data_IF_576518344775
#
_entry.id   IF_576518344775
#
_cell.length_a   1.000
_cell.length_b   1.000
_cell.length_c   1.000
_cell.angle_alpha   90.00
_cell.angle_beta   90.00
_cell.angle_gamma   90.00
#
_symmetry.space_group_name_H-M   'P 1'
#
loop_
_entity.id
_entity.type
_entity.pdbx_description
1 polymer ?
#
# COMPACT_ATOMS: atom_id res chain seq x y z
N UNK A 1 -108.05 13.21 -60.12
CA UNK A 1 -106.71 13.88 -59.27
C UNK A 1 -107.81 13.58 -58.18
N UNK A 2 -106.88 12.89 -57.11
CA UNK A 2 -107.23 13.06 -55.68
C UNK A 2 -105.74 13.11 -55.15
N UNK A 3 -104.70 14.39 -55.10
CA UNK A 3 -103.29 14.13 -54.61
C UNK A 3 -104.23 13.70 -53.60
N UNK A 4 -103.47 12.61 -52.89
CA UNK A 4 -103.18 12.40 -51.45
C UNK A 4 -101.61 13.08 -51.40
N UNK A 5 -102.69 14.28 -50.61
CA UNK A 5 -101.12 14.85 -49.57
C UNK A 5 -100.97 13.82 -48.49
N UNK A 6 -99.53 13.26 -48.53
CA UNK A 6 -99.09 12.79 -47.42
C UNK A 6 -98.68 13.93 -46.72
N UNK A 7 -99.31 14.12 -45.78
CA UNK A 7 -98.79 14.65 -44.28
C UNK A 7 -97.95 14.54 -43.87
N UNK A 8 -96.42 15.04 -44.30
CA UNK A 8 -95.51 14.85 -44.28
C UNK A 8 -95.11 14.69 -42.44
N UNK A 9 -94.84 13.32 -42.01
CA UNK A 9 -94.55 13.54 -40.52
C UNK A 9 -93.80 14.10 -40.37
N UNK A 10 -93.62 14.01 -38.61
CA UNK A 10 -93.17 14.99 -38.13
C UNK A 10 -92.17 13.84 -37.05
N UNK A 11 -90.51 14.93 -37.58
CA UNK A 11 -89.47 14.25 -37.78
C UNK A 11 -88.79 15.36 -36.63
N UNK A 12 -88.33 14.58 -35.23
CA UNK A 12 -87.41 15.45 -34.64
C UNK A 12 -86.06 15.36 -35.50
N UNK A 13 -85.44 16.32 -36.38
CA UNK A 13 -83.72 16.45 -36.24
C UNK A 13 -82.54 16.62 -35.03
N UNK A 14 -82.12 16.04 -34.81
CA UNK A 14 -80.54 16.24 -34.01
C UNK A 14 -79.56 16.85 -34.72
N UNK A 15 -79.28 17.96 -33.62
CA UNK A 15 -78.02 18.71 -34.01
C UNK A 15 -77.02 17.84 -34.63
N UNK A 16 -76.10 18.32 -35.22
CA UNK A 16 -74.59 17.09 -35.72
C UNK A 16 -73.83 16.13 -34.39
N UNK A 17 -73.05 15.43 -34.81
CA UNK A 17 -72.14 15.02 -34.20
C UNK A 17 -71.05 15.79 -33.38
N UNK A 18 -71.26 15.89 -32.05
CA UNK A 18 -69.89 17.12 -31.06
C UNK A 18 -68.77 15.72 -31.08
N UNK A 19 -67.44 16.71 -30.67
CA UNK A 19 -66.26 15.73 -29.81
C UNK A 19 -65.91 16.39 -28.70
N UNK A 20 -65.35 15.76 -27.76
CA UNK A 20 -65.18 15.90 -26.37
C UNK A 20 -64.03 15.46 -26.63
N UNK A 21 -63.01 16.29 -25.46
CA UNK A 21 -61.15 15.61 -25.42
C UNK A 21 -61.80 14.64 -24.29
N UNK A 22 -61.99 14.71 -23.07
CA UNK A 22 -61.78 14.21 -21.81
C UNK A 22 -62.99 12.84 -21.31
N UNK A 23 -64.20 14.08 -21.41
CA UNK A 23 -65.30 13.30 -20.94
C UNK A 23 -66.79 14.23 -21.18
N UNK A 24 -67.54 13.34 -21.07
CA UNK A 24 -68.73 13.50 -21.75
C UNK A 24 -69.34 14.99 -21.31
N UNK A 25 -68.91 15.43 -19.81
CA UNK A 25 -69.40 16.04 -19.29
C UNK A 25 -68.86 18.11 -19.77
N UNK A 26 -67.85 17.85 -20.66
CA UNK A 26 -67.69 18.88 -21.72
C UNK A 26 -68.29 19.74 -22.76
N UNK A 27 -69.17 18.29 -22.68
CA UNK A 27 -70.64 18.82 -23.56
C UNK A 27 -71.89 18.40 -22.93
N UNK A 28 -72.56 19.74 -22.24
CA UNK A 28 -73.58 19.50 -21.37
C UNK A 28 -75.07 19.16 -21.83
N UNK A 29 -76.08 18.46 -21.91
CA UNK A 29 -77.12 17.97 -22.63
C UNK A 29 -77.98 19.03 -22.67
N UNK A 30 -78.62 19.36 -23.32
CA UNK A 30 -79.59 20.26 -24.00
C UNK A 30 -80.93 20.24 -22.78
N UNK A 31 -80.74 21.22 -21.85
CA UNK A 31 -81.87 21.20 -20.90
C UNK A 31 -83.31 21.75 -21.33
N UNK A 32 -83.27 22.45 -22.38
CA UNK A 32 -84.72 22.67 -23.13
C UNK A 32 -84.69 22.49 -24.93
N UNK A 33 -85.92 22.94 -25.12
CA UNK A 33 -85.83 22.50 -26.67
C UNK A 33 -85.31 24.07 -27.39
N UNK A 34 -85.26 24.71 -26.96
CA UNK A 34 -84.82 25.93 -27.14
C UNK A 34 -83.14 26.11 -27.50
N UNK A 35 -82.44 25.50 -26.43
CA UNK A 35 -80.98 25.22 -26.71
C UNK A 35 -80.87 24.24 -27.73
N UNK A 36 -81.49 23.08 -27.73
CA UNK A 36 -81.64 22.12 -28.72
C UNK A 36 -81.86 22.82 -30.36
N UNK A 37 -82.46 23.39 -30.25
CA UNK A 37 -82.17 24.32 -31.54
C UNK A 37 -81.95 25.61 -32.06
N UNK A 38 -80.91 25.72 -31.41
CA UNK A 38 -79.71 27.16 -31.50
C UNK A 38 -78.67 26.44 -31.83
N UNK A 39 -78.66 24.88 -31.65
CA UNK A 39 -77.42 24.16 -31.83
C UNK A 39 -77.66 23.05 -33.60
N UNK A 40 -78.85 23.30 -33.87
CA UNK A 40 -79.00 22.70 -35.31
C UNK A 40 -80.16 21.69 -35.34
N UNK A 41 -80.86 21.51 -33.77
CA UNK A 41 -81.68 20.61 -33.84
C UNK A 41 -83.14 21.27 -34.78
N UNK A 42 -84.15 20.66 -34.73
CA UNK A 42 -85.50 20.99 -34.68
C UNK A 42 -86.60 20.08 -35.28
N UNK A 43 -87.94 20.09 -35.17
CA UNK A 43 -88.52 19.68 -36.07
C UNK A 43 -88.76 19.84 -37.57
N UNK A 44 -89.11 19.02 -38.44
CA UNK A 44 -89.34 19.31 -39.43
C UNK A 44 -90.69 18.45 -39.93
N UNK A 45 -91.81 19.30 -40.71
CA UNK A 45 -93.47 18.67 -40.46
C UNK A 45 -94.00 19.97 -40.09
N UNK A 46 -95.42 19.47 -40.27
CA UNK A 46 -96.53 20.21 -39.58
C UNK A 46 -96.90 20.20 -38.82
N UNK A 47 -96.21 19.39 -37.75
CA UNK A 47 -97.30 19.44 -36.28
C UNK A 47 -96.98 20.26 -35.26
N UNK A 48 -97.76 20.76 -34.41
CA UNK A 48 -97.70 21.73 -33.09
C UNK A 48 -97.16 21.07 -31.95
N UNK A 49 -95.48 21.65 -31.77
CA UNK A 49 -94.96 20.86 -30.81
C UNK A 49 -95.29 21.73 -29.38
N UNK A 50 -95.38 20.58 -28.61
CA UNK A 50 -95.30 20.95 -27.16
C UNK A 50 -93.74 21.28 -26.49
N UNK A 51 -93.08 22.26 -26.33
CA UNK A 51 -91.44 23.02 -26.58
C UNK A 51 -91.51 22.13 -24.86
N UNK A 52 -92.22 22.10 -23.82
CA UNK A 52 -92.11 21.96 -22.53
C UNK A 52 -92.10 20.49 -22.33
N UNK A 53 -92.19 19.67 -23.06
CA UNK A 53 -92.35 18.11 -22.88
C UNK A 53 -90.79 17.99 -23.53
N UNK A 54 -90.08 18.51 -24.03
CA UNK A 54 -88.59 18.42 -24.74
C UNK A 54 -87.69 17.46 -23.69
N UNK A 55 -87.54 16.60 -23.71
CA UNK A 55 -86.18 15.60 -22.55
C UNK A 55 -85.53 15.04 -23.06
N UNK A 56 -84.27 14.53 -22.28
CA UNK A 56 -83.21 13.44 -22.69
C UNK A 56 -83.70 12.37 -21.98
N UNK A 57 -84.16 11.78 -22.98
CA UNK A 57 -84.24 10.35 -22.81
C UNK A 57 -83.49 9.33 -22.23
N UNK A 58 -82.64 9.32 -23.04
CA UNK A 58 -81.29 8.44 -22.24
C UNK A 58 -80.07 8.73 -22.93
N UNK A 59 -78.90 8.47 -22.49
CA UNK A 59 -77.57 8.63 -23.62
C UNK A 59 -76.78 7.37 -22.63
N UNK A 60 -76.00 7.16 -23.46
CA UNK A 60 -75.61 5.68 -23.43
C UNK A 60 -74.63 5.53 -23.78
N UNK A 61 -73.50 4.83 -23.58
CA UNK A 61 -71.81 4.63 -23.97
C UNK A 61 -72.21 3.78 -24.71
N UNK A 62 -71.07 3.54 -25.51
CA UNK A 62 -70.87 2.51 -26.54
C UNK A 62 -69.67 1.40 -25.67
N UNK A 63 -69.53 1.62 -24.57
CA UNK A 63 -68.15 0.91 -23.50
C UNK A 63 -66.67 1.37 -24.77
N UNK A 64 -66.67 2.31 -25.82
CA UNK A 64 -65.48 2.53 -25.84
C UNK A 64 -64.52 2.74 -25.08
N UNK A 65 -63.04 2.89 -25.37
CA UNK A 65 -62.08 3.50 -24.20
C UNK A 65 -61.37 5.17 -24.59
N UNK A 66 -60.82 4.73 -26.17
CA UNK A 66 -60.31 6.09 -26.81
C UNK A 66 -60.47 5.58 -28.09
N UNK A 67 -61.22 6.21 -29.30
CA UNK A 67 -62.93 7.06 -29.39
C UNK A 67 -63.51 6.03 -28.16
N UNK A 68 -64.43 6.91 -27.13
CA UNK A 68 -65.18 6.51 -26.56
C UNK A 68 -66.88 7.23 -27.48
N UNK A 69 -68.01 6.61 -28.09
CA UNK A 69 -68.98 7.30 -28.58
C UNK A 69 -70.18 7.15 -27.60
N UNK A 70 -70.24 8.56 -26.99
CA UNK A 70 -71.85 8.32 -26.51
C UNK A 70 -73.02 8.58 -27.34
N UNK A 71 -73.84 8.28 -27.52
CA UNK A 71 -74.99 8.30 -28.08
C UNK A 71 -76.47 9.22 -26.59
N UNK A 72 -76.75 10.37 -27.35
CA UNK A 72 -78.00 10.71 -26.72
C UNK A 72 -79.08 10.72 -27.28
N UNK A 73 -80.18 10.35 -26.76
CA UNK A 73 -81.51 10.21 -27.22
C UNK A 73 -82.13 11.34 -26.86
N UNK A 74 -82.91 12.03 -27.71
CA UNK A 74 -83.73 12.58 -26.78
C UNK A 74 -85.11 12.82 -27.59
N UNK A 75 -86.28 13.50 -26.68
CA UNK A 75 -87.55 13.38 -26.84
C UNK A 75 -88.44 14.35 -27.06
N UNK A 76 -89.16 14.65 -27.99
CA UNK A 76 -90.90 15.38 -27.60
C UNK A 76 -91.71 15.43 -28.31
N UNK A 77 -93.11 16.15 -27.52
CA UNK A 77 -94.09 15.71 -27.79
C UNK A 77 -94.98 16.66 -28.81
N UNK A 78 -95.77 16.00 -29.51
CA UNK A 78 -97.04 17.41 -29.85
C UNK A 78 -98.04 17.60 -28.89
N UNK A 79 -99.13 18.51 -29.30
CA UNK A 79 -100.21 18.84 -28.47
C UNK A 79 -101.28 17.91 -28.55
N UNK A 80 -100.76 16.95 -29.18
CA UNK A 80 -101.80 15.70 -28.99
C UNK A 80 -101.17 14.34 -28.35
N UNK A 81 -99.84 14.44 -27.29
CA UNK A 81 -99.37 14.11 -26.97
C UNK A 81 -98.50 12.59 -27.47
N UNK A 82 -98.27 12.73 -29.51
CA UNK A 82 -97.74 11.69 -30.24
C UNK A 82 -96.27 12.00 -30.26
N UNK A 83 -94.92 11.24 -29.81
CA UNK A 83 -94.00 11.65 -29.50
C UNK A 83 -92.83 11.37 -30.78
N UNK A 84 -91.77 12.10 -30.59
CA UNK A 84 -91.11 12.11 -31.60
C UNK A 84 -89.56 12.59 -31.04
N UNK A 85 -88.35 11.18 -31.33
CA UNK A 85 -87.12 11.17 -31.03
C UNK A 85 -85.94 11.01 -31.81
N UNK A 86 -84.56 11.80 -31.54
CA UNK A 86 -83.60 11.88 -32.50
C UNK A 86 -82.52 10.95 -31.63
N UNK A 87 -81.27 10.55 -32.43
CA UNK A 87 -80.35 10.48 -31.56
C UNK A 87 -79.08 10.99 -31.99
N UNK A 88 -78.11 11.83 -31.03
CA UNK A 88 -76.88 12.62 -31.27
C UNK A 88 -75.72 11.96 -30.78
N UNK A 89 -74.93 12.03 -32.06
CA UNK A 89 -73.21 11.32 -31.68
C UNK A 89 -72.53 12.15 -30.84
N UNK A 90 -71.90 11.70 -29.43
CA UNK A 90 -70.80 12.54 -28.99
C UNK A 90 -69.70 11.17 -29.16
N UNK A 91 -68.32 12.03 -30.21
CA UNK A 91 -67.43 11.09 -29.60
C UNK A 91 -66.34 12.08 -28.69
N UNK A 92 -65.87 11.02 -27.58
CA UNK A 92 -64.97 11.27 -26.71
C UNK A 92 -63.41 10.96 -27.21
N UNK A 93 -62.26 11.79 -27.78
CA UNK A 93 -61.14 11.28 -28.32
C UNK A 93 -60.18 12.34 -28.17
N UNK A 94 -59.33 11.82 -27.26
CA UNK A 94 -57.71 12.69 -27.01
C UNK A 94 -56.49 12.34 -27.73
N UNK A 95 -55.85 12.96 -28.42
CA UNK A 95 -55.57 13.06 -29.55
C UNK A 95 -53.78 14.04 -29.00
N UNK A 96 -53.90 14.56 -27.87
CA UNK A 96 -52.94 15.37 -27.07
C UNK A 96 -51.90 14.18 -26.63
N UNK A 97 -50.31 14.27 -27.20
CA UNK A 97 -49.18 13.65 -26.09
C UNK A 97 -49.32 13.93 -24.77
N UNK A 98 -48.92 13.14 -23.85
CA UNK A 98 -48.61 13.47 -22.95
C UNK A 98 -47.60 14.30 -22.19
N UNK A 99 -47.42 15.22 -21.35
CA UNK A 99 -46.19 15.95 -21.41
C UNK A 99 -45.53 15.18 -19.61
N UNK A 100 -44.58 14.84 -20.22
CA UNK A 100 -42.87 14.58 -19.23
C UNK A 100 -41.69 15.57 -19.36
N UNK A 101 -41.31 15.73 -18.30
CA UNK A 101 -40.44 16.07 -17.99
C UNK A 101 -39.18 14.97 -16.94
N UNK A 102 -37.98 14.97 -17.42
CA UNK A 102 -37.15 13.77 -16.98
C UNK A 102 -36.53 14.68 -15.63
N UNK A 103 -36.10 13.60 -15.07
CA UNK A 103 -35.12 13.89 -14.05
C UNK A 103 -33.59 15.20 -14.47
N UNK A 104 -33.13 15.89 -13.34
CA UNK A 104 -31.97 16.49 -14.15
C UNK A 104 -31.01 15.11 -14.72
N UNK A 105 -29.91 15.74 -15.09
CA UNK A 105 -28.70 14.95 -15.66
C UNK A 105 -28.10 15.09 -14.13
N UNK A 106 -27.30 14.06 -14.64
CA UNK A 106 -26.60 13.50 -13.18
C UNK A 106 -24.91 13.12 -13.52
N UNK A 107 -23.91 13.40 -12.51
CA UNK A 107 -22.13 13.25 -12.64
C UNK A 107 -22.31 11.96 -11.51
N UNK A 108 -21.30 10.83 -12.06
CA UNK A 108 -21.36 9.85 -10.76
C UNK A 108 -19.76 9.52 -10.68
N UNK A 109 -18.93 8.61 -9.86
CA UNK A 109 -17.57 7.92 -10.09
C UNK A 109 -18.11 6.62 -10.36
N UNK A 110 -17.25 6.06 -10.74
CA UNK A 110 -16.27 4.76 -11.19
C UNK A 110 -17.95 4.15 -11.70
N UNK A 111 -19.16 3.69 -11.27
CA UNK A 111 -19.93 2.63 -11.72
C UNK A 111 -21.75 2.92 -11.62
N UNK A 112 -21.86 2.59 -13.13
CA UNK A 112 -23.60 3.23 -13.35
C UNK A 112 -24.68 2.25 -11.86
N UNK A 113 -23.74 0.70 -11.68
CA UNK A 113 -24.53 -0.10 -10.89
C UNK A 113 -24.37 0.52 -9.57
N UNK A 114 -23.71 0.90 -9.51
CA UNK A 114 -24.19 1.76 -7.75
C UNK A 114 -25.02 2.73 -7.77
N UNK A 115 -25.32 3.59 -9.44
CA UNK A 115 -26.77 4.46 -9.09
C UNK A 115 -27.74 4.21 -9.57
N UNK A 116 -28.74 4.61 -8.63
CA UNK A 116 -30.36 4.12 -8.87
C UNK A 116 -31.29 3.79 -9.65
N UNK A 117 -31.50 2.57 -9.90
CA UNK A 117 -32.29 1.89 -10.88
C UNK A 117 -33.64 2.82 -11.00
N UNK A 118 -33.79 3.55 -11.78
CA UNK A 118 -35.67 4.30 -12.03
C UNK A 118 -36.53 3.56 -12.47
N UNK A 119 -37.24 2.38 -12.18
CA UNK A 119 -38.19 1.21 -13.16
C UNK A 119 -39.53 1.82 -12.73
N UNK A 120 -40.10 2.66 -11.89
CA UNK A 120 -41.80 3.06 -11.52
C UNK A 120 -41.71 4.63 -11.62
N UNK A 121 -42.72 4.82 -12.02
CA UNK A 121 -43.33 6.37 -12.40
C UNK A 121 -43.15 7.07 -10.69
N UNK A 122 -43.62 6.35 -9.39
CA UNK A 122 -43.16 7.07 -8.05
C UNK A 122 -41.74 7.21 -8.06
N UNK A 123 -40.85 6.20 -8.34
CA UNK A 123 -39.54 6.82 -7.98
C UNK A 123 -39.18 7.81 -9.27
N UNK A 124 -39.47 7.98 -10.86
CA UNK A 124 -39.40 9.38 -11.38
C UNK A 124 -39.31 10.14 -11.05
N UNK A 125 -40.64 10.36 -10.41
CA UNK A 125 -41.44 11.47 -9.82
C UNK A 125 -40.17 12.27 -8.26
N UNK A 126 -40.07 10.96 -7.76
CA UNK A 126 -38.82 10.99 -6.62
C UNK A 126 -37.52 11.40 -6.92
N UNK A 127 -37.48 11.47 -8.05
CA UNK A 127 -35.79 11.91 -8.96
C UNK A 127 -36.35 12.82 -9.60
N UNK A 128 -37.19 13.52 -9.24
CA UNK A 128 -37.94 15.10 -9.96
C UNK A 128 -38.11 14.97 -11.09
N UNK A 129 -38.31 13.93 -11.93
CA UNK A 129 -39.38 14.30 -13.41
C UNK A 129 -40.30 14.91 -12.86
N UNK A 130 -41.62 14.94 -13.94
CA UNK A 130 -42.83 15.53 -13.53
C UNK A 130 -43.42 15.01 -14.67
N UNK A 131 -44.68 14.26 -14.74
CA UNK A 131 -45.75 13.93 -15.93
C UNK A 131 -47.13 14.57 -15.45
N UNK A 132 -47.60 15.15 -16.63
CA UNK A 132 -49.25 15.14 -16.99
C UNK A 132 -49.85 15.36 -18.21
N UNK A 133 -51.26 15.41 -17.99
CA UNK A 133 -51.93 15.68 -19.38
C UNK A 133 -52.85 16.46 -19.07
N UNK A 134 -53.68 16.41 -20.98
CA UNK A 134 -54.98 17.42 -20.23
C UNK A 134 -56.01 16.62 -19.76
N UNK A 135 -56.49 15.26 -20.08
CA UNK A 135 -57.34 14.73 -19.61
C UNK A 135 -56.43 13.20 -18.66
N UNK A 136 -55.82 12.37 -18.85
CA UNK A 136 -55.57 11.50 -17.92
C UNK A 136 -54.09 10.67 -18.40
N UNK A 137 -53.43 10.69 -17.16
CA UNK A 137 -52.29 9.70 -17.71
C UNK A 137 -52.30 8.15 -17.15
N UNK A 138 -51.88 7.49 -18.33
CA UNK A 138 -52.22 5.82 -18.03
C UNK A 138 -50.62 5.34 -16.98
N UNK A 139 -50.98 5.39 -15.61
CA UNK A 139 -49.49 5.39 -14.77
C UNK A 139 -48.83 3.87 -15.14
N UNK A 140 -49.36 3.05 -15.50
CA UNK A 140 -48.90 1.54 -15.76
C UNK A 140 -48.29 1.89 -17.09
N UNK A 141 -48.20 2.40 -17.82
CA UNK A 141 -47.73 2.38 -19.25
C UNK A 141 -46.47 3.12 -18.95
N UNK A 142 -46.20 3.21 -18.02
CA UNK A 142 -44.27 4.35 -17.20
C UNK A 142 -43.51 3.17 -17.95
N UNK A 143 -42.19 3.20 -18.53
CA UNK A 143 -41.43 2.27 -18.76
C UNK A 143 -40.07 3.25 -19.15
N UNK A 144 -38.92 2.74 -18.94
CA UNK A 144 -37.41 3.05 -18.90
C UNK A 144 -36.64 2.45 -19.53
N UNK A 145 -35.84 2.70 -20.41
CA UNK A 145 -34.36 1.77 -21.29
C UNK A 145 -33.62 2.73 -20.89
N UNK A 146 -32.28 1.70 -20.58
CA UNK A 146 -30.93 2.46 -20.56
C UNK A 146 -30.28 2.04 -21.71
N UNK A 147 -29.00 2.99 -22.34
CA UNK A 147 -28.36 2.54 -23.28
C UNK A 147 -26.98 3.28 -23.08
N UNK A 148 -26.22 2.16 -22.98
CA UNK A 148 -25.00 2.52 -22.15
C UNK A 148 -24.02 2.77 -23.91
N UNK A 149 -22.99 4.00 -23.85
CA UNK A 149 -22.15 4.46 -24.92
C UNK A 149 -20.90 4.09 -23.60
N UNK A 150 -19.87 3.05 -24.21
CA UNK A 150 -18.54 2.40 -23.81
C UNK A 150 -18.08 3.41 -24.47
N UNK A 151 -17.31 4.12 -23.84
CA UNK A 151 -15.81 4.78 -24.25
C UNK A 151 -15.11 5.03 -22.72
N UNK A 152 -14.01 4.31 -23.20
CA UNK A 152 -13.04 4.43 -21.91
C UNK A 152 -12.66 5.46 -20.93
N UNK A 153 -13.40 5.02 -19.66
CA UNK A 153 -13.33 6.19 -18.23
C UNK A 153 -14.47 7.44 -18.74
N UNK A 154 -14.91 7.89 -19.72
CA UNK A 154 -15.89 8.68 -19.71
C UNK A 154 -17.39 8.15 -20.46
N UNK A 155 -17.77 7.45 -19.96
CA UNK A 155 -18.90 6.74 -20.38
C UNK A 155 -20.02 7.53 -20.21
N UNK A 156 -20.84 7.38 -20.84
CA UNK A 156 -22.12 8.18 -20.60
C UNK A 156 -23.02 6.97 -20.79
N UNK A 157 -24.52 7.15 -19.82
CA UNK A 157 -25.36 6.39 -19.87
C UNK A 157 -26.43 7.31 -20.17
N UNK A 158 -27.37 7.05 -21.06
CA UNK A 158 -28.06 7.46 -21.64
C UNK A 158 -29.47 6.89 -21.56
N UNK A 159 -30.55 7.25 -20.24
CA UNK A 159 -31.55 7.01 -19.42
C UNK A 159 -33.39 7.46 -20.54
N UNK A 160 -33.75 6.99 -20.98
CA UNK A 160 -35.08 7.46 -21.78
C UNK A 160 -36.28 6.91 -20.92
N UNK A 161 -36.69 7.73 -20.43
CA UNK A 161 -38.64 7.49 -20.11
C UNK A 161 -39.32 7.64 -20.85
N UNK A 162 -40.57 6.59 -20.89
CA UNK A 162 -41.54 6.69 -22.02
C UNK A 162 -42.88 6.29 -21.27
N UNK A 163 -44.16 7.27 -21.23
CA UNK A 163 -45.32 7.17 -20.72
C UNK A 163 -46.18 7.30 -21.48
N UNK A 164 -47.33 6.86 -21.63
CA UNK A 164 -48.66 7.10 -22.61
C UNK A 164 -49.90 7.61 -21.67
N UNK A 165 -50.83 8.20 -22.38
CA UNK A 165 -52.14 8.78 -21.47
C UNK A 165 -53.02 7.15 -21.68
N UNK A 166 -54.28 7.83 -21.31
CA UNK A 166 -55.39 6.85 -21.35
C UNK A 166 -55.54 6.39 -22.68
N UNK A 167 -55.35 7.23 -23.87
CA UNK A 167 -55.74 7.03 -25.00
C UNK A 167 -54.74 6.76 -25.94
N UNK A 168 -53.70 5.88 -25.27
CA UNK A 168 -52.33 5.67 -26.14
C UNK A 168 -51.37 6.64 -27.26
N UNK A 169 -51.89 8.34 -26.50
CA UNK A 169 -50.39 8.97 -26.78
C UNK A 169 -49.74 8.45 -25.94
N UNK A 170 -48.20 8.97 -26.45
CA UNK A 170 -46.91 8.70 -25.62
C UNK A 170 -45.74 9.71 -25.91
N UNK A 171 -45.43 10.15 -25.23
CA UNK A 171 -44.10 11.09 -25.03
C UNK A 171 -43.03 10.49 -24.21
N UNK A 172 -41.58 10.86 -24.97
CA UNK A 172 -40.41 10.51 -23.87
C UNK A 172 -39.53 11.24 -23.83
N UNK A 173 -38.46 11.62 -22.71
CA UNK A 173 -38.03 12.56 -22.57
C UNK A 173 -36.43 11.74 -21.73
N UNK A 174 -35.21 12.06 -22.26
CA UNK A 174 -33.93 11.56 -21.76
C UNK A 174 -33.34 12.55 -20.34
N UNK A 175 -32.32 11.36 -20.12
CA UNK A 175 -31.52 11.92 -18.91
C UNK A 175 -30.44 11.55 -19.43
N UNK A 176 -28.82 12.27 -19.28
CA UNK A 176 -27.60 12.04 -19.23
C UNK A 176 -27.35 11.40 -18.24
N UNK A 177 -26.41 10.45 -18.04
CA UNK A 177 -25.67 10.19 -17.13
C UNK A 177 -24.26 10.32 -16.87
N UNK A 178 -23.18 11.17 -16.31
CA UNK A 178 -21.49 10.94 -17.10
C UNK A 178 -21.33 10.56 -15.94
N UNK A 179 -20.20 9.52 -16.42
CA UNK A 179 -19.31 8.72 -15.48
C UNK A 179 -17.35 9.01 -15.66
N UNK A 180 -17.59 10.19 -14.14
CA UNK A 180 -15.62 10.38 -14.71
C UNK A 180 -15.47 9.25 -13.49
N UNK A 181 -13.32 9.40 -13.47
CA UNK A 181 -12.97 9.40 -12.60
C UNK A 181 -11.22 10.16 -12.81
N UNK A 182 -11.24 10.94 -12.17
CA UNK A 182 -9.86 12.44 -11.76
C UNK A 182 -9.18 11.54 -11.13
N UNK A 183 -9.57 10.53 -9.87
CA UNK A 183 -8.40 10.78 -8.77
C UNK A 183 -7.13 9.44 -9.15
N UNK A 184 -6.29 9.60 -8.80
CA UNK A 184 -4.98 8.60 -9.49
C UNK A 184 -5.06 7.19 -8.49
N UNK A 185 -4.79 5.97 -9.26
CA UNK A 185 -4.53 5.01 -8.09
C UNK A 185 -3.48 5.16 -7.20
N UNK A 186 -3.06 4.59 -6.02
CA UNK A 186 -2.21 4.30 -4.98
C UNK A 186 -1.22 3.48 -5.35
N UNK A 187 -0.25 3.87 -5.58
CA UNK A 187 0.86 2.74 -5.51
C UNK A 187 1.98 2.78 -4.50
N UNK A 188 2.16 1.19 -3.98
CA UNK A 188 3.07 1.29 -2.99
C UNK A 188 4.14 -0.02 -3.52
N UNK A 189 5.62 0.76 -3.58
CA UNK A 189 6.30 0.24 -4.26
C UNK A 189 6.94 -1.33 -3.01
N UNK A 190 7.70 -2.32 -4.21
CA UNK A 190 8.13 -3.53 -3.11
C UNK A 190 9.09 -3.09 -2.13
N UNK A 191 9.43 -4.20 -1.39
CA UNK A 191 10.24 -3.35 -0.32
C UNK A 191 12.17 -3.19 -0.63
N UNK A 192 12.51 -2.13 -0.25
CA UNK A 192 14.40 -1.81 -0.17
C UNK A 192 14.84 -3.09 -0.38
N UNK A 193 15.86 -3.38 -1.57
CA UNK A 193 16.56 -4.49 -1.45
C UNK A 193 18.73 -4.18 -1.35
N UNK A 194 18.45 -4.73 -0.29
CA UNK A 194 20.50 -4.81 -0.06
C UNK A 194 21.01 -6.00 -0.43
N UNK A 195 22.04 -5.95 -1.69
CA UNK A 195 22.41 -7.04 -1.67
C UNK A 195 23.94 -6.90 -2.09
N UNK A 196 24.79 -7.97 -1.82
CA UNK A 196 26.69 -8.49 -2.39
C UNK A 196 26.61 -9.41 -3.82
N UNK A 197 25.32 -8.94 -4.39
CA UNK A 197 25.51 -10.20 -5.78
C UNK A 197 24.69 -9.02 -6.68
N UNK A 198 24.55 -9.54 -8.31
CA UNK A 198 23.96 -8.87 -9.17
C UNK A 198 22.72 -8.33 -8.66
N UNK A 199 22.13 -6.96 -8.77
CA UNK A 199 20.60 -6.72 -8.95
C UNK A 199 19.98 -7.09 -9.68
N UNK A 200 18.63 -7.90 -8.85
CA UNK A 200 17.60 -8.27 -9.37
C UNK A 200 17.23 -7.60 -10.73
N UNK A 201 16.31 -8.18 -11.58
CA UNK A 201 15.86 -7.56 -12.96
C UNK A 201 14.60 -6.96 -12.30
N UNK A 202 14.36 -5.68 -13.06
CA UNK A 202 13.22 -4.70 -12.73
C UNK A 202 11.83 -5.56 -13.27
N UNK A 203 10.90 -5.37 -12.29
CA UNK A 203 9.67 -6.04 -12.68
C UNK A 203 9.20 -5.44 -14.38
N UNK A 204 9.05 -6.07 -14.85
CA UNK A 204 8.01 -5.63 -16.55
C UNK A 204 6.76 -6.19 -16.62
N UNK A 205 5.84 -6.51 -15.56
CA UNK A 205 4.82 -6.27 -15.60
C UNK A 205 3.79 -6.32 -14.16
N UNK A 206 2.38 -6.06 -13.85
CA UNK A 206 2.19 -6.13 -12.70
C UNK A 206 2.14 -7.00 -11.90
N UNK A 207 1.88 -8.33 -12.08
CA UNK A 207 1.83 -9.16 -11.80
C UNK A 207 3.40 -9.71 -10.60
N UNK A 208 4.59 -9.76 -12.02
CA UNK A 208 5.87 -9.61 -10.85
C UNK A 208 6.20 -8.34 -10.36
N UNK A 209 5.61 -7.61 -10.21
CA UNK A 209 5.49 -6.25 -9.14
C UNK A 209 4.76 -6.63 -7.64
N UNK A 210 4.27 -7.30 -8.02
CA UNK A 210 3.13 -7.92 -6.76
C UNK A 210 3.46 -8.64 -6.28
N UNK A 211 4.20 -9.91 -7.32
CA UNK A 211 4.62 -11.20 -6.16
C UNK A 211 5.82 -10.54 -6.05
N UNK A 212 6.54 -9.24 -6.22
CA UNK A 212 7.73 -8.68 -5.29
C UNK A 212 7.19 -7.58 -3.89
N UNK A 213 6.45 -8.32 -3.87
CA UNK A 213 5.74 -7.06 -2.55
C UNK A 213 4.69 -5.53 -2.66
N UNK A 214 4.67 -5.38 -4.04
CA UNK A 214 4.10 -3.99 -4.57
C UNK A 214 2.96 -4.21 -4.42
N UNK A 215 1.88 -3.09 -4.90
CA UNK A 215 0.61 -3.12 -5.11
C UNK A 215 0.36 -1.88 -5.48
N UNK A 216 -1.40 -2.06 -6.05
CA UNK A 216 -1.66 -0.14 -6.45
C UNK A 216 -3.00 -1.03 -6.11
N UNK A 217 -3.87 0.23 -5.76
CA UNK A 217 -5.40 0.18 -5.74
C UNK A 217 -5.96 1.69 -6.12
N UNK A 218 -7.08 1.30 -6.56
CA UNK A 218 -8.08 3.03 -6.51
C UNK A 218 -9.49 2.58 -6.10
N UNK A 219 -10.26 3.76 -6.42
CA UNK A 219 -11.47 4.22 -5.67
C UNK A 219 -12.90 3.39 -7.23
N UNK A 220 -11.49 3.23 -8.46
CA UNK A 220 -12.70 2.84 -9.19
C UNK A 220 -12.24 1.14 -9.46
N UNK A 221 -11.04 1.46 -10.89
CA UNK A 221 -10.12 0.04 -11.21
C UNK A 221 -8.88 1.02 -11.64
N UNK A 222 -7.75 -0.14 -11.67
CA UNK A 222 -6.44 0.13 -12.20
C UNK A 222 -6.93 -0.30 -13.26
N UNK A 223 -6.26 0.13 -14.34
CA UNK A 223 -5.21 -1.04 -15.65
C UNK A 223 -4.14 -1.48 -15.26
N UNK A 224 -4.22 -3.24 -15.09
CA UNK A 224 -2.62 -3.64 -14.91
C UNK A 224 -2.50 -3.35 -16.18
N UNK A 225 -2.69 -3.30 -17.28
CA UNK A 225 -1.71 -3.49 -18.60
C UNK A 225 -1.12 -2.13 -18.87
N UNK A 226 -1.29 -1.28 -18.17
CA UNK A 226 -0.35 0.60 -18.09
C UNK A 226 0.43 0.26 -17.18
N UNK A 227 1.29 -0.88 -16.26
CA UNK A 227 2.24 -0.91 -15.64
C UNK A 227 3.17 -0.62 -16.22
N UNK A 228 4.21 -0.09 -15.95
CA UNK A 228 5.55 -0.34 -16.35
C UNK A 228 6.92 0.44 -15.47
N UNK A 229 7.76 0.27 -15.83
CA UNK A 229 9.21 0.50 -15.48
C UNK A 229 9.69 2.29 -16.23
N UNK A 230 9.02 3.39 -15.63
CA UNK A 230 9.25 4.66 -15.73
C UNK A 230 10.70 5.03 -15.97
N UNK A 231 11.76 4.72 -15.23
CA UNK A 231 13.00 5.14 -14.74
C UNK A 231 13.54 3.97 -14.22
N UNK A 232 14.89 3.57 -14.25
CA UNK A 232 16.25 3.14 -13.77
C UNK A 232 17.45 4.11 -13.48
N UNK A 233 18.15 4.60 -12.33
CA UNK A 233 19.21 5.13 -12.44
C UNK A 233 20.18 4.79 -11.24
N UNK A 234 20.95 4.69 -12.00
CA UNK A 234 22.45 4.25 -11.05
C UNK A 234 23.00 5.30 -10.49
N UNK A 235 23.66 5.30 -8.98
CA UNK A 235 24.61 6.32 -8.67
C UNK A 235 25.69 5.20 -8.35
N UNK A 236 26.64 5.31 -8.91
CA UNK A 236 28.15 4.79 -9.06
C UNK A 236 29.40 5.26 -8.54
N UNK A 237 28.84 6.57 -8.21
CA UNK A 237 30.02 7.68 -7.83
C UNK A 237 29.84 7.21 -6.12
N UNK A 238 29.42 6.72 -5.25
CA UNK A 238 28.93 6.82 -4.02
C UNK A 238 29.22 4.88 -3.78
N UNK A 239 29.80 4.71 -2.66
CA UNK A 239 30.27 3.31 -2.06
C UNK A 239 29.49 3.42 -0.65
N UNK A 240 28.16 3.25 -0.72
CA UNK A 240 27.17 1.81 -1.29
C UNK A 240 26.56 2.47 -2.40
N UNK A 241 26.68 1.68 -3.60
CA UNK A 241 25.90 1.83 -5.01
C UNK A 241 24.56 1.65 -4.81
N UNK A 242 23.89 2.72 -5.52
CA UNK A 242 22.36 2.56 -5.34
C UNK A 242 21.71 2.58 -6.67
N UNK A 243 20.56 1.58 -7.05
CA UNK A 243 20.12 1.80 -7.86
C UNK A 243 18.73 2.06 -7.59
N UNK A 244 18.31 3.26 -8.27
CA UNK A 244 16.96 3.65 -7.94
C UNK A 244 15.83 3.52 -9.04
N UNK A 245 14.78 2.74 -8.99
CA UNK A 245 13.44 2.38 -9.92
C UNK A 245 12.20 3.37 -9.47
N UNK A 246 11.77 3.87 -10.53
CA UNK A 246 10.48 4.63 -10.41
C UNK A 246 9.44 3.98 -11.36
N UNK A 247 8.48 2.79 -11.12
CA UNK A 247 6.91 2.29 -11.50
C UNK A 247 6.21 3.83 -11.78
N UNK A 248 5.76 3.54 -12.18
CA UNK A 248 4.39 3.73 -12.82
C UNK A 248 3.12 3.05 -13.42
N UNK A 249 1.59 3.12 -12.92
CA UNK A 249 0.64 2.77 -13.17
C UNK A 249 -0.72 3.72 -13.73
N UNK A 250 -1.52 3.87 -14.27
CA UNK A 250 -2.52 3.83 -14.44
C UNK A 250 -3.62 3.20 -14.28
N UNK A 251 -4.91 4.37 -13.91
CA UNK A 251 -6.09 3.40 -13.68
C UNK A 251 -6.92 3.28 -14.97
N UNK A 252 -8.56 2.74 -15.46
CA UNK A 252 -9.00 2.84 -16.51
C UNK A 252 -9.37 4.69 -17.01
N UNK A 253 -8.79 5.27 -16.54
CA UNK A 253 -9.04 6.36 -16.80
C UNK A 253 -8.24 7.60 -17.55
N UNK A 254 -6.49 6.98 -17.58
CA UNK A 254 -5.44 7.12 -17.50
C UNK A 254 -4.91 8.55 -16.53
N UNK A 255 -5.28 8.42 -14.94
CA UNK A 255 -5.21 8.96 -14.14
C UNK A 255 -3.69 8.18 -13.51
N UNK A 256 -2.66 8.59 -13.40
CA UNK A 256 -1.27 8.06 -12.50
C UNK A 256 -0.18 8.35 -11.62
N UNK A 257 -0.36 7.37 -11.34
CA UNK A 257 0.91 7.53 -9.63
C UNK A 257 2.31 7.12 -10.15
N UNK A 258 3.17 6.86 -9.01
CA UNK A 258 4.64 6.23 -9.60
C UNK A 258 5.08 6.41 -7.92
N UNK A 259 5.43 5.26 -7.82
CA UNK A 259 6.60 4.66 -6.52
C UNK A 259 7.72 4.52 -7.15
N UNK A 260 8.77 4.41 -5.95
CA UNK A 260 10.30 4.25 -5.93
C UNK A 260 10.42 2.86 -5.14
N UNK A 261 11.38 2.33 -5.97
CA UNK A 261 11.89 0.97 -4.93
C UNK A 261 13.41 1.42 -5.42
N UNK A 262 14.62 1.61 -4.09
CA UNK A 262 15.67 1.50 -3.82
C UNK A 262 16.59 0.17 -3.71
N UNK A 263 17.37 -0.20 -4.57
CA UNK A 263 18.35 -1.58 -4.44
C UNK A 263 19.82 -1.06 -3.77
N UNK A 264 20.91 -1.32 -2.77
CA UNK A 264 21.67 -0.97 -2.31
C UNK A 264 22.70 -1.80 -2.25
N UNK A 265 23.80 -1.59 -3.26
CA UNK A 265 24.81 -2.68 -3.04
C UNK A 265 25.91 -2.03 -2.36
N UNK A 266 26.17 -2.92 -1.54
CA UNK A 266 27.46 -3.25 -0.75
C UNK A 266 28.51 -3.72 -1.39
N UNK A 267 30.27 -3.42 -1.33
CA UNK A 267 30.85 -3.89 -1.38
C UNK A 267 31.21 -4.36 0.28
N UNK A 268 31.75 -5.94 0.21
CA UNK A 268 32.15 -6.04 1.53
C UNK A 268 33.75 -5.90 1.56
N UNK A 269 34.18 -5.45 2.36
CA UNK A 269 36.15 -5.56 2.16
C UNK A 269 36.42 -6.65 3.34
N UNK A 270 37.62 -7.71 3.01
CA UNK A 270 37.75 -8.16 4.07
C UNK A 270 39.45 -7.92 4.63
N UNK A 271 40.17 -7.86 5.61
CA UNK A 271 41.11 -7.46 6.00
C UNK A 271 41.98 -8.68 6.74
N UNK A 272 42.68 -9.08 7.07
CA UNK A 272 43.96 -9.83 8.14
C UNK A 272 44.60 -8.91 9.02
N UNK A 273 44.31 -9.57 10.54
CA UNK A 273 44.94 -8.98 11.16
C UNK A 273 45.27 -9.68 11.85
N UNK A 274 46.98 -9.84 12.09
CA UNK A 274 48.00 -10.39 12.71
C UNK A 274 48.42 -9.77 14.18
N UNK A 275 47.79 -10.46 15.25
CA UNK A 275 47.74 -9.81 16.53
C UNK A 275 48.41 -11.24 17.37
N UNK A 276 49.74 -10.27 18.38
CA UNK A 276 49.93 -11.28 19.57
C UNK A 276 49.49 -10.70 20.94
N UNK A 277 49.31 -11.23 21.70
CA UNK A 277 48.22 -10.74 23.19
C UNK A 277 48.96 -12.25 24.22
N UNK A 278 48.95 -11.63 25.47
CA UNK A 278 48.67 -11.82 26.32
C UNK A 278 47.60 -12.55 27.09
N UNK A 279 46.82 -13.66 27.77
CA UNK A 279 45.72 -14.43 28.19
C UNK A 279 44.56 -14.43 27.40
N UNK A 280 44.46 -13.07 26.29
CA UNK A 280 43.09 -13.04 26.05
C UNK A 280 42.96 -11.72 24.94
N UNK A 281 42.10 -12.20 24.10
CA UNK A 281 42.27 -10.63 23.19
C UNK A 281 40.94 -10.68 22.50
N UNK A 282 40.26 -9.20 22.91
CA UNK A 282 38.86 -8.63 22.29
C UNK A 282 38.69 -8.36 20.94
N UNK A 283 37.76 -8.99 20.40
CA UNK A 283 37.75 -8.74 19.15
C UNK A 283 37.46 -7.30 18.60
N UNK A 284 37.65 -6.28 17.66
CA UNK A 284 36.69 -5.35 17.51
C UNK A 284 35.77 -4.73 17.18
N UNK A 285 34.68 -5.51 17.05
CA UNK A 285 33.42 -5.55 17.38
C UNK A 285 32.86 -5.64 18.83
N UNK A 286 33.98 -5.95 19.49
CA UNK A 286 34.09 -6.16 21.31
C UNK A 286 32.83 -7.93 21.49
N UNK A 287 32.52 -8.20 20.34
CA UNK A 287 31.44 -9.48 20.62
C UNK A 287 32.18 -10.74 20.88
N UNK A 288 33.25 -10.98 20.94
CA UNK A 288 34.38 -12.10 21.23
C UNK A 288 35.41 -11.81 21.84
N UNK A 289 35.99 -12.26 22.86
CA UNK A 289 37.05 -12.68 23.28
C UNK A 289 37.87 -14.02 23.28
N UNK A 290 38.68 -14.10 22.96
CA UNK A 290 39.55 -15.37 21.95
C UNK A 290 40.82 -15.29 23.65
N UNK A 291 41.14 -16.63 24.07
CA UNK A 291 42.17 -16.84 24.74
C UNK A 291 43.39 -18.12 24.60
N UNK A 292 42.83 -18.67 22.92
CA UNK A 292 43.63 -19.28 22.69
C UNK A 292 43.96 -18.97 21.27
N UNK A 293 45.80 -19.30 20.64
CA UNK A 293 46.14 -19.01 19.66
C UNK A 293 45.23 -19.68 18.42
N UNK A 294 45.20 -18.80 17.65
CA UNK A 294 44.02 -19.78 15.95
C UNK A 294 43.60 -18.26 15.06
N UNK A 295 43.07 -19.10 14.37
CA UNK A 295 42.66 -17.82 13.09
C UNK A 295 40.88 -17.98 13.40
N UNK A 296 40.55 -16.50 13.96
CA UNK A 296 39.06 -15.82 14.05
C UNK A 296 38.48 -15.26 12.86
N UNK A 297 37.42 -15.26 13.06
CA UNK A 297 36.55 -14.22 12.31
C UNK A 297 35.63 -13.38 12.77
N UNK A 298 35.91 -11.74 12.41
CA UNK A 298 34.88 -10.90 13.52
C UNK A 298 34.28 -10.17 12.10
N UNK A 299 33.21 -9.75 12.54
CA UNK A 299 32.35 -8.59 11.71
C UNK A 299 32.13 -7.69 12.31
N UNK A 300 32.70 -6.16 11.24
CA UNK A 300 32.43 -5.14 11.53
C UNK A 300 30.95 -4.52 11.06
N UNK A 301 30.29 -3.53 11.41
CA UNK A 301 29.45 -2.73 10.17
C UNK A 301 30.41 -1.74 9.86
N UNK A 302 30.60 -1.32 8.95
CA UNK A 302 31.76 0.14 8.23
C UNK A 302 30.52 1.02 8.55
N UNK A 303 30.64 2.41 8.06
CA UNK A 303 30.09 3.32 7.87
C UNK A 303 28.89 3.54 7.37
N UNK A 304 28.53 2.50 6.58
CA UNK A 304 27.39 2.24 5.29
C UNK A 304 26.37 1.28 5.59
N UNK A 305 26.76 0.47 6.80
CA UNK A 305 26.05 -0.60 7.37
C UNK A 305 26.44 -1.91 6.94
N UNK A 306 27.40 -1.97 5.92
CA UNK A 306 28.05 -3.32 5.25
C UNK A 306 28.64 -3.95 6.07
N UNK A 307 28.30 -4.98 6.60
CA UNK A 307 29.43 -6.12 6.88
C UNK A 307 30.72 -6.16 6.63
N UNK A 308 31.80 -5.69 6.88
CA UNK A 308 33.25 -6.13 6.64
C UNK A 308 33.81 -7.31 7.04
N UNK A 309 34.54 -7.98 6.91
CA UNK A 309 35.25 -9.80 7.02
C UNK A 309 36.05 -9.34 7.59
N UNK A 310 36.43 -9.35 9.21
CA UNK A 310 37.73 -9.24 9.17
C UNK A 310 38.43 -10.40 9.37
N UNK A 311 39.30 -10.86 8.85
CA UNK A 311 40.14 -12.02 10.24
C UNK A 311 41.37 -11.91 10.86
N UNK A 312 41.09 -12.39 12.03
CA UNK A 312 42.35 -12.48 12.96
C UNK A 312 43.06 -13.12 13.24
N UNK A 313 44.65 -13.43 13.04
CA UNK A 313 45.56 -14.38 13.01
C UNK A 313 46.11 -13.86 14.70
N UNK A 314 45.72 -14.86 15.45
CA UNK A 314 45.83 -14.41 17.11
C UNK A 314 46.82 -15.49 17.56
N UNK A 315 47.81 -15.14 18.27
CA UNK A 315 48.71 -15.38 18.81
C UNK A 315 48.49 -15.15 20.32
N UNK A 316 48.32 -16.01 21.44
CA UNK A 316 48.60 -16.07 22.71
C UNK A 316 49.40 -17.00 23.30
N UNK A 317 50.27 -15.72 23.58
CA UNK A 317 51.69 -16.27 24.89
C UNK A 317 51.24 -16.85 25.72
N UNK A 318 52.39 -18.16 25.99
CA UNK A 318 51.33 -18.62 27.12
C UNK A 318 53.38 -18.82 27.95
N UNK A 319 53.40 -18.56 28.88
CA UNK A 319 54.20 -18.73 30.42
C UNK A 319 54.81 -20.14 29.88
N UNK A 320 56.46 -20.58 29.48
CA UNK A 320 56.44 -21.94 29.46
C UNK A 320 57.87 -21.62 30.78
N UNK A 321 57.53 -22.87 31.47
CA UNK A 321 58.41 -22.77 32.67
C UNK A 321 58.60 -23.85 32.33
N UNK A 322 60.01 -24.12 31.87
CA UNK A 322 60.85 -25.92 31.75
C UNK A 322 62.04 -26.36 32.56
N UNK A 323 61.35 -27.38 33.44
CA UNK A 323 62.48 -27.87 34.24
C UNK A 323 62.99 -28.53 33.55
N UNK A 324 64.75 -28.53 33.50
CA UNK A 324 66.12 -28.64 32.73
C UNK A 324 66.07 -29.93 31.86
N UNK A 325 65.89 -30.64 31.14
CA UNK A 325 66.48 -32.02 30.99
C UNK A 325 68.10 -32.55 31.30
N UNK A 326 68.11 -33.48 31.12
CA UNK A 326 69.15 -34.52 31.33
C UNK A 326 70.44 -34.14 31.94
N UNK A 327 70.74 -32.90 30.94
CA UNK A 327 72.41 -32.55 30.69
C UNK A 327 72.94 -31.33 31.90
N UNK A 328 71.36 -31.08 32.68
CA UNK A 328 71.67 -29.71 33.76
C UNK A 328 70.84 -30.50 34.73
N UNK A 329 70.53 -31.27 35.38
CA UNK A 329 69.77 -31.99 36.53
C UNK A 329 68.71 -31.33 37.65
N UNK A 330 69.45 -29.79 37.74
CA UNK A 330 69.17 -28.82 38.44
C UNK A 330 69.35 -27.68 37.74
N UNK A 331 68.85 -27.11 36.64
CA UNK A 331 68.52 -25.98 36.54
C UNK A 331 67.09 -25.40 36.03
N UNK A 332 66.42 -24.66 36.21
CA UNK A 332 65.16 -23.93 36.06
C UNK A 332 65.33 -22.99 34.69
N UNK A 333 64.88 -23.21 33.19
CA UNK A 333 64.62 -22.25 32.21
C UNK A 333 63.27 -21.90 32.08
N UNK A 334 63.19 -20.39 31.93
CA UNK A 334 61.94 -19.65 31.82
C UNK A 334 62.13 -18.99 30.62
N UNK A 335 60.97 -19.26 30.02
CA UNK A 335 60.77 -18.15 28.62
C UNK A 335 59.58 -17.26 29.10
N UNK A 336 59.93 -15.97 29.53
CA UNK A 336 58.36 -15.48 29.55
C UNK A 336 58.34 -14.23 28.74
N UNK A 337 57.03 -14.80 27.86
CA UNK A 337 56.70 -13.64 27.21
C UNK A 337 55.22 -12.75 27.83
N UNK A 338 55.11 -12.74 28.44
CA UNK A 338 54.02 -12.79 29.22
C UNK A 338 54.10 -12.46 30.74
N UNK A 339 54.89 -11.91 31.40
CA UNK A 339 54.89 -11.94 32.58
C UNK A 339 54.52 -10.80 33.44
N UNK A 340 53.04 -10.78 33.10
CA UNK A 340 52.16 -10.18 33.72
C UNK A 340 51.71 -10.54 35.26
N UNK A 341 51.88 -11.84 35.88
CA UNK A 341 51.42 -11.88 36.75
C UNK A 341 52.16 -12.68 38.14
N UNK A 342 53.63 -12.59 37.75
CA UNK A 342 54.31 -13.37 38.80
C UNK A 342 55.09 -12.33 39.56
N UNK A 343 54.32 -12.30 40.44
CA UNK A 343 54.81 -11.45 41.83
C UNK A 343 55.83 -11.91 42.66
N UNK A 344 56.08 -13.23 42.93
CA UNK A 344 57.67 -13.74 43.37
C UNK A 344 58.21 -15.15 42.90
N UNK A 345 59.03 -15.46 42.65
CA UNK A 345 60.17 -16.49 42.47
C UNK A 345 60.71 -17.13 43.79
N UNK A 346 60.28 -18.16 44.10
CA UNK A 346 60.46 -18.96 45.40
C UNK A 346 61.57 -20.04 44.79
N UNK A 347 62.83 -20.05 45.09
CA UNK A 347 63.58 -20.86 44.94
C UNK A 347 63.81 -22.21 46.10
N UNK A 348 63.13 -23.19 46.27
CA UNK A 348 63.14 -24.32 47.86
C UNK A 348 64.35 -24.90 47.83
N UNK A 349 65.25 -25.31 46.77
CA UNK A 349 65.70 -26.15 46.38
C UNK A 349 67.26 -25.35 45.68
N UNK A 350 68.65 -26.05 45.99
CA UNK A 350 69.96 -25.91 45.50
C UNK A 350 69.37 -25.84 43.78
N UNK A 351 69.30 -24.58 43.17
CA UNK A 351 69.34 -24.81 41.94
C UNK A 351 70.85 -24.39 41.32
N UNK A 352 71.74 -25.36 40.27
CA UNK A 352 72.96 -24.74 39.61
C UNK A 352 72.80 -23.52 39.09
N UNK A 353 71.60 -23.67 37.87
CA UNK A 353 71.61 -22.46 37.23
C UNK A 353 69.91 -22.15 36.72
N UNK A 354 69.87 -20.83 37.05
CA UNK A 354 68.39 -20.02 36.46
C UNK A 354 68.80 -19.54 35.01
N UNK A 355 68.19 -20.25 34.33
CA UNK A 355 68.28 -19.27 33.03
C UNK A 355 66.62 -18.51 32.58
N UNK A 356 66.66 -17.01 32.72
CA UNK A 356 65.67 -16.26 31.83
C UNK A 356 65.98 -15.97 30.39
N UNK A 357 65.06 -16.72 29.55
CA UNK A 357 65.27 -16.30 28.20
C UNK A 357 64.51 -15.07 27.62
N UNK A 358 64.72 -14.17 27.16
CA UNK A 358 64.74 -12.82 26.64
C UNK A 358 64.28 -12.66 25.51
N UNK A 359 62.99 -11.40 25.28
CA UNK A 359 62.83 -10.69 25.52
C UNK A 359 61.84 -10.39 26.67
N UNK A 360 62.14 -9.67 28.45
CA UNK A 360 61.32 -9.87 29.78
C UNK A 360 60.86 -8.28 29.52
N UNK A 361 59.32 -7.84 28.89
CA UNK A 361 58.75 -6.72 29.66
C UNK A 361 58.03 -7.20 31.05
N UNK A 362 59.18 -6.73 32.05
CA UNK A 362 57.99 -6.57 33.48
C UNK A 362 56.88 -5.74 33.64
N UNK A 363 55.62 -6.35 33.82
CA UNK A 363 54.49 -5.36 34.53
C UNK A 363 54.54 -5.41 36.06
N UNK A 364 55.29 -5.90 36.63
CA UNK A 364 55.43 -5.78 38.40
C UNK A 364 56.55 -6.08 38.57
N UNK A 365 56.52 -5.73 40.06
CA UNK A 365 57.75 -6.28 41.20
C UNK A 365 58.25 -7.56 41.36
N UNK A 366 59.63 -8.18 40.43
CA UNK A 366 59.58 -9.50 40.79
C UNK A 366 60.74 -9.60 42.13
N UNK A 367 60.38 -10.28 42.94
CA UNK A 367 60.90 -10.77 44.21
C UNK A 367 62.08 -12.47 43.81
N UNK A 368 63.34 -12.77 44.07
CA UNK A 368 63.76 -13.90 43.61
C UNK A 368 64.18 -14.40 44.91
N UNK A 369 63.97 -14.66 45.85
CA UNK A 369 64.32 -16.09 47.43
C UNK A 369 64.92 -17.02 46.85
N UNK A 370 66.26 -16.92 47.74
CA UNK A 370 66.82 -18.10 47.78
C UNK A 370 66.94 -19.07 49.70
N UNK A 371 67.59 -19.90 49.40
CA UNK A 371 67.56 -20.59 51.08
C UNK A 371 68.64 -19.52 52.30
N UNK A 372 68.33 -19.47 53.62
CA UNK A 372 69.79 -18.71 53.79
C UNK A 372 70.74 -19.39 54.84
N UNK A 373 70.30 -20.81 54.54
CA UNK A 373 71.58 -21.70 54.70
C UNK A 373 72.28 -22.32 53.54
N UNK A 374 71.61 -21.92 52.53
CA UNK A 374 73.37 -22.65 50.87
C UNK A 374 72.19 -21.40 49.87
N UNK A 375 72.98 -19.88 49.58
CA UNK A 375 72.43 -19.43 48.73
C UNK A 375 72.56 -20.05 47.48
N UNK A 376 71.41 -20.00 46.61
CA UNK A 376 71.42 -21.02 45.25
C UNK A 376 72.53 -19.84 44.42
N UNK A 377 72.90 -20.81 43.15
CA UNK A 377 73.96 -19.60 42.46
C UNK A 377 72.83 -19.38 41.14
N UNK A 378 72.87 -18.79 41.33
CA UNK A 378 71.65 -18.07 39.52
C UNK A 378 72.23 -17.62 38.89
N UNK A 379 72.66 -18.20 37.92
CA UNK A 379 73.51 -17.71 36.12
C UNK A 379 72.75 -17.16 35.43
N UNK A 380 72.69 -15.84 35.07
CA UNK A 380 72.12 -15.23 33.92
C UNK A 380 72.86 -15.26 32.63
N UNK A 381 71.89 -16.25 31.95
CA UNK A 381 72.59 -16.67 30.64
C UNK A 381 71.58 -15.32 29.81
N UNK A 382 72.43 -14.64 29.35
CA UNK A 382 71.94 -13.55 28.69
C UNK A 382 71.90 -13.58 26.07
N UNK A 383 72.62 -15.21 26.34
CA UNK A 383 72.07 -15.58 24.66
C UNK A 383 71.21 -15.86 24.21
N UNK A 384 70.46 -14.61 23.56
CA UNK A 384 69.52 -15.15 23.06
C UNK A 384 69.95 -15.35 21.24
N UNK A 385 70.25 -16.30 21.02
CA UNK A 385 70.85 -16.54 19.53
C UNK A 385 69.89 -16.44 18.37
N UNK A 386 68.84 -15.72 18.38
CA UNK A 386 67.63 -15.60 17.34
C UNK A 386 67.37 -13.57 17.24
N UNK A 387 68.06 -12.76 18.10
CA UNK A 387 68.10 -11.24 17.48
C UNK A 387 69.35 -10.96 17.76
N UNK A 388 69.63 -10.57 16.52
CA UNK A 388 71.49 -10.47 16.34
C UNK A 388 71.44 -8.50 17.00
N UNK A 389 70.50 -7.65 17.20
CA UNK A 389 70.90 -6.31 17.67
C UNK A 389 70.32 -5.74 18.76
N UNK A 390 69.54 -6.17 19.47
CA UNK A 390 69.28 -5.57 20.64
C UNK A 390 69.99 -5.49 21.97
N UNK A 391 70.60 -4.67 22.41
CA UNK A 391 71.51 -4.54 23.33
C UNK A 391 70.97 -5.31 25.02
N UNK A 392 71.88 -6.19 24.88
CA UNK A 392 72.18 -7.21 26.22
C UNK A 392 71.62 -6.47 27.66
N UNK A 393 70.72 -6.71 28.08
CA UNK A 393 70.54 -6.20 29.63
C UNK A 393 69.25 -6.25 30.00
N UNK A 394 68.91 -6.52 31.15
CA UNK A 394 67.28 -6.53 31.93
C UNK A 394 67.10 -4.93 31.80
N UNK A 395 65.69 -4.63 31.08
CA UNK A 395 64.86 -3.23 31.25
C UNK A 395 64.08 -3.77 32.07
N UNK A 396 64.18 -2.30 33.65
CA UNK A 396 63.27 -2.70 34.59
C UNK A 396 62.59 -1.32 34.10
N UNK A 397 61.03 -1.54 33.37
CA UNK A 397 60.18 -0.21 33.76
C UNK A 397 59.76 0.98 34.66
N UNK A 398 59.29 1.85 34.29
CA UNK A 398 59.40 3.40 35.91
C UNK A 398 58.74 2.55 36.73
N UNK A 399 59.43 3.01 38.11
CA UNK A 399 58.89 2.61 39.05
C UNK A 399 58.62 1.30 39.45
N UNK A 400 59.58 0.03 38.91
CA UNK A 400 59.12 -1.11 39.60
C UNK A 400 60.57 -1.80 39.93
N UNK A 401 60.01 -2.75 41.02
CA UNK A 401 61.97 -3.04 41.75
C UNK A 401 62.04 -4.66 41.28
N UNK A 402 63.47 -5.13 41.22
CA UNK A 402 63.76 -6.20 41.28
C UNK A 402 64.63 -6.64 42.68
N UNK A 403 63.74 -7.59 43.27
CA UNK A 403 64.60 -7.84 44.59
C UNK A 403 65.56 -9.33 44.58
N UNK A 404 66.56 -9.32 45.14
CA UNK A 404 67.40 -11.00 44.63
C UNK A 404 67.58 -10.89 46.61
N UNK A 405 67.23 -11.76 46.97
CA UNK A 405 67.50 -11.97 48.74
C UNK A 405 67.60 -13.45 48.83
N UNK A 406 69.16 -13.59 49.68
CA UNK A 406 69.65 -15.19 49.43
C UNK A 406 70.54 -15.43 48.57
N UNK A 407 70.64 -14.88 47.42
CA UNK A 407 71.09 -15.38 46.39
C UNK A 407 72.63 -14.88 45.59
N UNK A 408 73.06 -15.65 44.65
CA UNK A 408 74.72 -15.68 44.27
C UNK A 408 74.37 -15.56 43.06
N UNK A 409 74.67 -14.08 42.31
CA UNK A 409 74.56 -14.50 40.75
C UNK A 409 76.17 -14.16 40.00
N UNK A 410 76.12 -15.42 39.38
CA UNK A 410 77.13 -15.52 37.99
C UNK A 410 77.28 -15.35 37.09
N UNK A 411 77.82 -14.60 36.28
CA UNK A 411 78.14 -14.49 34.64
C UNK A 411 78.65 -15.55 34.11
N UNK A 412 78.02 -16.49 32.87
CA UNK A 412 78.12 -17.40 32.22
C UNK A 412 79.42 -17.14 31.65
N UNK A 413 78.69 -16.56 30.31
CA UNK A 413 79.58 -16.05 28.92
C UNK A 413 80.43 -14.58 28.38
N UNK A 414 80.39 -14.09 29.36
CA UNK A 414 81.07 -12.67 28.58
C UNK A 414 82.05 -12.30 29.74
N UNK A 415 83.30 -12.19 30.21
CA UNK A 415 84.23 -11.65 31.25
C UNK A 415 84.51 -10.09 31.55
N UNK A 416 83.69 -9.14 30.60
CA UNK A 416 83.96 -8.01 30.83
C UNK A 416 82.75 -6.94 30.65
N UNK A 417 81.76 -7.29 30.46
CA UNK A 417 80.41 -6.25 30.84
C UNK A 417 79.29 -6.94 31.63
N UNK A 418 78.54 -6.95 32.47
CA UNK A 418 77.32 -6.77 33.22
C UNK A 418 76.72 -5.68 33.40
N UNK A 419 75.80 -5.27 31.80
CA UNK A 419 74.95 -4.11 31.83
C UNK A 419 73.82 -4.36 32.19
N UNK A 420 73.35 -3.92 33.65
CA UNK A 420 72.12 -3.14 33.92
C UNK A 420 71.49 -1.98 33.17
N UNK A 421 70.31 -1.76 32.61
CA UNK A 421 69.85 -0.85 31.92
C UNK A 421 68.95 -0.07 33.15
N UNK A 422 68.96 0.53 33.47
CA UNK A 422 68.01 0.87 35.04
C UNK A 422 67.26 1.91 34.44
N UNK A 423 66.38 2.36 33.75
CA UNK A 423 65.32 3.29 33.15
C UNK A 423 64.27 3.85 34.16
N UNK A 424 64.80 4.22 35.31
CA UNK A 424 63.94 4.68 36.35
C UNK A 424 63.14 3.58 37.21
N UNK A 425 63.97 2.04 37.32
CA UNK A 425 63.39 1.43 38.08
C UNK A 425 64.65 0.61 39.09
N UNK A 426 64.27 0.18 40.35
CA UNK A 426 64.94 -0.24 40.97
C UNK A 426 65.40 -1.51 40.91
N UNK A 427 66.97 -1.45 41.45
CA UNK A 427 67.31 -3.48 41.53
C UNK A 427 67.77 -3.15 43.19
N UNK A 428 67.17 -4.08 44.08
CA UNK A 428 67.44 -3.98 45.58
C UNK A 428 67.95 -5.41 45.80
N UNK A 429 69.42 -5.50 46.06
CA UNK A 429 70.11 -6.48 46.62
C UNK A 429 70.36 -6.05 48.19
N UNK A 430 69.64 -7.59 48.75
CA UNK A 430 69.46 -7.18 50.71
C UNK A 430 70.58 -7.80 51.40
N UNK A 431 71.68 -8.38 50.64
CA UNK A 431 72.86 -9.03 51.11
C UNK A 431 74.27 -9.12 50.10
N UNK A 432 75.27 -9.44 50.24
CA UNK A 432 76.32 -9.53 49.83
C UNK A 432 76.78 -9.95 48.40
N UNK A 433 76.73 -9.35 47.45
CA UNK A 433 76.64 -9.87 46.03
C UNK A 433 78.82 -10.04 45.94
N UNK A 434 79.00 -11.36 45.97
CA UNK A 434 80.64 -11.95 45.52
C UNK A 434 80.85 -11.82 43.87
N UNK A 435 81.32 -10.82 43.32
CA UNK A 435 81.79 -10.94 41.58
C UNK A 435 82.68 -11.68 42.09
N UNK A 436 82.75 -13.04 41.80
CA UNK A 436 83.98 -14.10 41.34
C UNK A 436 84.46 -13.94 39.89
N UNK A 437 85.30 -13.13 39.57
CA UNK A 437 86.18 -13.20 38.24
C UNK A 437 86.70 -14.83 38.31
N UNK A 438 86.34 -15.65 37.26
CA UNK A 438 87.21 -16.63 36.94
C UNK A 438 88.74 -16.13 35.88
#
# INVERSE_FOLDING_TARGET
MFNALHAQECILECPESLDATCDISEIPAYSNYNDFLNDGGGISGTCNINASSFVLLAEISDGGYCPETVTRIYQISDDNDETYQCSQEIIINDNEDPVITCPPDDIIECDINDYPKINTLNEFLAAGGTVYDNCEINEASFYTYEVDFEYSCNNIVLREFLIHDHCGNNFNCQQYINIYDYSPPIITCPPNEIYPAPASQPYTTYTEFTAGGGSANDNCAIDENSFYLQQEITDDDNNPTFITRTYEISDLCENRDNCTQTITFCTHTSNTLFISECESYTSPSGKYTWNTSGIYKDTIPNASLCDSLLTIDLTIEDNVVNEGGDDFPNSLRMSLACASFLDEIRIEETIDTLNIIMPLVLQDDIIIKGNETNPPVVRLDFTNSLLTNAPYGIKIENGKTITFENVILLEQNNPNQVKLLLNEGTLKINQSVSFKTE
#
